data_IF_225463065749
#
_entry.id   IF_225463065749
#
_cell.length_a   1.000
_cell.length_b   1.000
_cell.length_c   1.000
_cell.angle_alpha   90.00
_cell.angle_beta   90.00
_cell.angle_gamma   90.00
#
_symmetry.space_group_name_H-M   'P 1'
#
loop_
_entity.id
_entity.type
_entity.pdbx_description
1 polymer ?
#
# COMPACT_ATOMS: atom_id res chain seq x y z
N UNK A 1 -38.69 34.53 0.93
CA UNK A 1 -37.60 34.06 1.42
C UNK A 1 -36.79 33.53 1.20
N UNK A 2 -35.35 34.70 1.67
CA UNK A 2 -34.45 34.97 1.42
C UNK A 2 -33.27 34.23 2.15
N UNK A 3 -32.37 34.11 0.93
CA UNK A 3 -31.23 33.08 1.21
C UNK A 3 -30.01 34.22 1.38
N UNK A 4 -29.63 33.57 2.20
CA UNK A 4 -28.35 34.16 3.13
C UNK A 4 -27.17 33.99 1.92
N UNK A 5 -26.40 34.72 1.51
CA UNK A 5 -25.02 34.88 0.77
C UNK A 5 -23.82 34.46 1.68
N UNK A 6 -22.97 33.97 1.42
CA UNK A 6 -21.69 33.58 1.95
C UNK A 6 -20.65 34.64 2.18
N UNK A 7 -20.66 35.79 3.16
CA UNK A 7 -19.35 36.55 3.37
C UNK A 7 -19.42 36.76 4.82
N UNK A 8 -17.45 37.00 5.02
CA UNK A 8 -17.07 36.68 6.29
C UNK A 8 -16.80 35.67 6.90
N UNK A 9 -15.35 35.03 6.55
CA UNK A 9 -14.24 36.00 7.58
C UNK A 9 -13.06 35.84 7.11
N UNK A 10 -11.93 36.23 6.76
CA UNK A 10 -10.55 36.64 6.58
C UNK A 10 -9.95 38.04 7.75
N UNK A 11 -9.42 37.70 8.73
CA UNK A 11 -8.49 38.41 8.93
C UNK A 11 -7.88 37.72 10.12
N UNK A 12 -6.64 37.54 10.71
CA UNK A 12 -6.11 36.81 11.73
C UNK A 12 -5.63 35.51 12.54
N UNK A 13 -4.54 34.99 12.40
CA UNK A 13 -3.12 35.48 13.13
C UNK A 13 -2.35 35.11 11.87
N UNK A 14 -1.18 36.04 11.63
CA UNK A 14 0.41 35.94 11.32
C UNK A 14 0.93 35.90 12.72
N UNK A 15 1.86 34.93 13.23
CA UNK A 15 2.36 35.16 14.28
C UNK A 15 3.27 33.63 14.45
N UNK A 16 4.53 33.42 14.35
CA UNK A 16 5.27 32.36 14.70
C UNK A 16 5.80 31.02 13.92
N UNK A 17 6.50 31.51 12.59
CA UNK A 17 6.85 30.09 12.22
C UNK A 17 7.59 29.69 13.61
N UNK A 18 7.88 28.59 14.13
CA UNK A 18 8.97 27.89 14.67
C UNK A 18 8.90 26.36 13.86
N UNK A 19 9.98 26.35 13.32
CA UNK A 19 10.31 24.87 12.79
C UNK A 19 10.67 24.07 13.74
N UNK A 20 9.91 22.66 14.46
CA UNK A 20 10.41 22.15 14.97
C UNK A 20 11.55 21.34 14.55
N UNK A 21 12.87 21.96 15.57
CA UNK A 21 14.26 21.40 15.40
C UNK A 21 14.14 19.80 15.56
N UNK A 22 14.45 19.05 14.76
CA UNK A 22 14.46 17.29 15.23
C UNK A 22 15.43 17.68 16.34
N UNK A 23 15.10 17.12 17.15
CA UNK A 23 15.42 16.20 18.25
C UNK A 23 14.59 16.52 19.76
N UNK A 24 13.73 15.04 19.88
CA UNK A 24 13.30 14.54 20.49
C UNK A 24 12.31 13.67 20.28
N UNK A 25 12.42 12.08 20.04
CA UNK A 25 11.57 11.70 19.33
C UNK A 25 11.77 10.39 19.96
N UNK A 26 12.75 10.46 21.24
CA UNK A 26 13.08 9.09 22.19
C UNK A 26 10.97 8.38 22.55
N UNK A 27 10.58 8.02 21.52
CA UNK A 27 9.58 7.50 21.38
C UNK A 27 9.64 6.09 21.81
N UNK A 28 9.10 5.30 23.32
CA UNK A 28 9.41 3.92 23.55
C UNK A 28 8.80 3.23 22.20
N UNK A 29 8.53 3.24 21.36
CA UNK A 29 8.34 2.35 20.25
C UNK A 29 8.84 1.54 20.42
N UNK A 30 8.11 -0.33 20.66
CA UNK A 30 8.92 -1.36 20.68
C UNK A 30 9.85 -1.11 19.33
N UNK A 31 10.82 -2.07 19.09
CA UNK A 31 11.19 -1.81 17.37
C UNK A 31 10.79 -2.81 16.85
N UNK A 32 10.58 -2.11 15.51
CA UNK A 32 10.03 -3.34 14.34
C UNK A 32 10.70 -3.97 14.34
N UNK A 33 10.49 -5.46 14.38
CA UNK A 33 11.88 -6.83 14.29
C UNK A 33 11.31 -6.98 12.46
N UNK A 34 12.35 -6.66 11.94
CA UNK A 34 12.19 -7.38 10.15
C UNK A 34 12.11 -8.78 10.73
N UNK A 35 10.95 -9.45 10.44
CA UNK A 35 11.08 -11.13 10.18
C UNK A 35 12.22 -10.98 9.28
N UNK A 36 13.10 -12.11 10.15
CA UNK A 36 14.59 -12.89 9.39
C UNK A 36 14.20 -13.57 8.32
N UNK A 37 14.12 -13.22 6.95
CA UNK A 37 14.45 -14.30 6.04
C UNK A 37 15.64 -15.36 6.35
N UNK A 38 15.15 -16.49 6.94
CA UNK A 38 16.12 -17.38 7.24
C UNK A 38 17.42 -17.65 6.38
N UNK A 39 18.55 -16.99 6.96
CA UNK A 39 20.04 -17.64 6.65
C UNK A 39 20.71 -16.68 5.81
N UNK A 40 20.99 -15.33 6.26
CA UNK A 40 22.60 -15.34 5.79
C UNK A 40 22.56 -13.84 6.86
N UNK A 41 23.81 -13.70 7.33
CA UNK A 41 24.21 -12.16 8.51
C UNK A 41 24.17 -11.03 7.30
N UNK A 42 23.58 -10.45 6.55
CA UNK A 42 23.38 -9.59 5.78
C UNK A 42 23.13 -8.23 6.77
N UNK A 43 23.94 -7.29 7.07
CA UNK A 43 23.39 -6.07 6.98
C UNK A 43 22.79 -5.28 6.68
N UNK A 44 21.59 -5.19 7.13
CA UNK A 44 20.23 -3.81 6.79
C UNK A 44 20.75 -2.58 6.46
N UNK A 45 20.70 -1.97 5.08
CA UNK A 45 20.85 -0.39 5.48
C UNK A 45 19.73 -0.31 6.25
N UNK A 46 20.62 1.02 6.97
CA UNK A 46 19.66 1.74 8.34
C UNK A 46 18.77 2.50 7.54
N UNK A 47 19.04 2.64 6.12
CA UNK A 47 17.95 3.72 5.74
C UNK A 47 17.95 3.98 4.08
N UNK A 48 17.04 4.14 2.94
CA UNK A 48 17.30 4.34 2.14
C UNK A 48 18.30 4.90 1.66
N UNK A 49 18.34 6.18 2.50
CA UNK A 49 19.63 7.25 2.02
C UNK A 49 20.71 6.51 1.75
N UNK A 50 20.97 5.46 3.22
CA UNK A 50 22.45 5.00 3.12
C UNK A 50 22.30 3.83 2.17
N UNK A 51 21.36 3.30 1.66
CA UNK A 51 21.62 2.18 0.49
C UNK A 51 22.00 3.24 -0.66
N UNK A 52 21.48 4.22 -1.19
CA UNK A 52 21.42 5.08 -2.18
C UNK A 52 22.66 5.43 -2.52
N UNK A 53 23.15 5.81 -1.35
CA UNK A 53 24.79 6.49 -1.16
C UNK A 53 25.65 5.06 -1.42
N UNK A 54 25.41 4.21 -0.77
CA UNK A 54 26.14 2.99 -0.91
C UNK A 54 26.95 2.06 -2.90
N UNK A 55 27.89 2.48 -2.63
CA UNK A 55 28.61 2.25 -4.18
C UNK A 55 28.52 0.72 -4.46
N UNK A 56 28.03 0.03 -3.72
CA UNK A 56 27.81 -1.52 -3.89
C UNK A 56 26.87 -2.04 -4.60
N UNK A 57 25.83 -1.34 -4.57
CA UNK A 57 24.08 -1.44 -4.87
C UNK A 57 23.71 -0.25 -6.06
N UNK A 58 23.54 -0.52 -6.99
CA UNK A 58 23.11 0.41 -8.00
C UNK A 58 21.62 0.68 -8.70
N UNK A 59 21.14 1.23 -8.51
CA UNK A 59 19.92 1.50 -9.03
C UNK A 59 20.12 1.52 -11.01
N UNK A 60 18.99 0.58 -11.25
CA UNK A 60 18.73 -0.27 -12.34
C UNK A 60 19.48 -1.45 -12.57
N UNK A 61 20.23 -1.42 -11.37
CA UNK A 61 20.90 -3.20 -11.56
C UNK A 61 20.81 -3.91 -10.51
N UNK A 62 20.62 -3.67 -9.09
CA UNK A 62 20.53 -4.36 -8.00
C UNK A 62 19.03 -3.88 -7.40
N UNK A 63 18.86 -2.65 -7.68
CA UNK A 63 17.57 -1.93 -7.36
C UNK A 63 16.62 -0.84 -7.91
N UNK A 64 15.36 -1.02 -8.19
CA UNK A 64 14.70 0.16 -8.79
C UNK A 64 13.63 0.84 -7.88
N UNK A 65 13.30 2.38 -8.06
CA UNK A 65 12.26 2.85 -7.84
C UNK A 65 11.19 2.95 -8.64
N UNK A 66 9.73 2.63 -8.42
CA UNK A 66 8.45 3.45 -9.35
C UNK A 66 7.62 4.29 -8.87
N UNK A 67 7.36 5.29 -8.84
CA UNK A 67 6.11 5.87 -8.19
C UNK A 67 5.59 6.87 -9.05
N UNK A 68 4.24 7.33 -8.75
CA UNK A 68 3.28 8.12 -9.52
C UNK A 68 2.88 8.73 -7.87
N UNK A 69 3.23 10.19 -8.50
CA UNK A 69 2.78 11.70 -7.66
C UNK A 69 2.12 12.45 -7.91
N UNK A 70 0.92 12.95 -8.31
CA UNK A 70 0.32 13.40 -9.01
C UNK A 70 0.38 14.36 -8.49
N UNK A 71 -0.16 15.33 -9.63
CA UNK A 71 -0.02 16.95 -8.74
C UNK A 71 -1.43 16.69 -8.21
N UNK A 72 -1.77 17.73 -7.08
CA UNK A 72 -2.68 17.81 -6.19
C UNK A 72 -3.72 17.90 -6.96
N UNK A 73 -4.80 17.58 -7.23
CA UNK A 73 -5.82 17.83 -8.18
C UNK A 73 -6.12 19.13 -7.70
N UNK A 74 -5.98 20.33 -8.28
CA UNK A 74 -6.39 21.54 -8.44
C UNK A 74 -7.75 21.87 -8.04
N UNK A 75 -8.24 21.51 -6.80
CA UNK A 75 -9.48 22.21 -6.68
C UNK A 75 -9.45 23.72 -6.67
N UNK A 76 -9.25 24.22 -7.93
CA UNK A 76 -9.39 25.41 -8.13
C UNK A 76 -11.15 25.30 -7.24
N UNK A 77 -11.31 26.12 -6.59
CA UNK A 77 -12.39 26.30 -5.47
C UNK A 77 -13.87 26.97 -6.26
N UNK A 78 -13.89 27.17 -7.64
CA UNK A 78 -14.51 27.50 -8.68
C UNK A 78 -14.68 26.35 -9.67
N UNK A 79 -14.56 25.25 -9.65
CA UNK A 79 -15.11 24.01 -10.48
C UNK A 79 -16.30 23.48 -9.83
N UNK A 80 -17.22 23.83 -10.72
CA UNK A 80 -18.47 23.74 -10.17
C UNK A 80 -18.60 22.25 -10.05
N UNK A 81 -19.71 21.25 -9.34
CA UNK A 81 -20.12 19.82 -9.23
C UNK A 81 -19.59 19.04 -10.82
N UNK A 82 -18.09 18.97 -11.01
CA UNK A 82 -17.52 18.36 -11.56
C UNK A 82 -17.53 16.89 -10.75
N UNK A 83 -17.99 16.00 -11.24
CA UNK A 83 -17.75 14.25 -10.42
C UNK A 83 -16.57 13.57 -9.82
N UNK A 84 -15.51 14.68 -10.08
CA UNK A 84 -13.77 13.98 -9.77
C UNK A 84 -13.86 13.66 -8.55
N UNK A 85 -13.92 12.34 -8.57
CA UNK A 85 -14.05 11.89 -7.48
C UNK A 85 -12.18 11.40 -6.23
N UNK A 86 -12.56 12.57 -5.23
CA UNK A 86 -11.21 12.80 -4.61
C UNK A 86 -10.52 11.04 -4.44
N UNK A 87 -9.43 11.33 -4.95
CA UNK A 87 -8.19 10.71 -5.03
C UNK A 87 -7.03 10.88 -3.68
N UNK A 88 -7.35 10.03 -2.71
CA UNK A 88 -6.21 10.67 -1.65
C UNK A 88 -5.65 9.75 -0.87
N UNK A 89 -5.84 8.00 -1.47
CA UNK A 89 -5.14 6.42 -0.59
C UNK A 89 -4.14 6.39 -1.30
N UNK A 90 -3.06 6.50 -0.94
CA UNK A 90 -1.99 5.86 -2.11
C UNK A 90 -1.60 4.82 -1.73
N UNK A 91 -1.17 4.14 -2.54
CA UNK A 91 -0.66 2.49 -2.54
C UNK A 91 0.79 2.68 -2.34
N UNK A 92 1.52 1.36 -1.38
CA UNK A 92 2.59 1.65 -0.76
C UNK A 92 3.04 0.19 -1.29
N UNK A 93 4.62 -0.39 -1.64
CA UNK A 93 5.05 -1.21 -1.43
C UNK A 93 6.78 -1.15 -1.11
N UNK A 94 7.18 -0.86 0.26
CA UNK A 94 8.62 -0.93 0.84
C UNK A 94 9.39 -1.45 -0.05
N UNK A 95 9.06 -2.98 -0.10
CA UNK A 95 9.92 -4.10 -0.04
C UNK A 95 9.35 -5.01 -1.21
N UNK A 96 9.29 -4.73 -2.79
CA UNK A 96 9.01 -4.97 -3.71
C UNK A 96 9.98 -5.72 -4.21
N UNK A 97 10.06 -6.15 -5.51
CA UNK A 97 11.34 -7.08 -6.27
C UNK A 97 11.16 -8.66 -5.84
N UNK A 98 12.17 -9.09 -5.21
CA UNK A 98 12.80 -9.93 -4.74
C UNK A 98 12.73 -10.04 -3.34
N UNK A 99 12.17 -9.19 -3.02
CA UNK A 99 12.39 -9.12 -1.58
C UNK A 99 10.81 -9.20 -0.72
N UNK A 100 10.25 -9.38 -0.78
CA UNK A 100 8.77 -9.55 -0.32
C UNK A 100 8.05 -9.86 -2.02
N UNK A 101 8.29 -10.95 -2.86
CA UNK A 101 7.85 -10.85 -4.37
C UNK A 101 6.58 -11.31 -4.20
N UNK A 102 5.64 -10.39 -5.13
CA UNK A 102 4.09 -10.22 -5.90
C UNK A 102 3.91 -9.24 -5.13
N UNK A 103 4.16 -7.87 -4.17
CA UNK A 103 4.03 -6.87 -3.96
C UNK A 103 4.47 -5.99 -4.76
N UNK A 104 5.13 -5.93 -5.75
CA UNK A 104 5.41 -4.93 -7.11
C UNK A 104 3.96 -5.24 -7.93
N UNK A 105 3.37 -5.96 -8.05
CA UNK A 105 2.75 -6.83 -9.08
C UNK A 105 1.20 -6.25 -8.41
N UNK A 106 1.39 -6.31 -7.37
CA UNK A 106 -0.59 -6.28 -6.41
C UNK A 106 0.03 -4.51 -6.42
N UNK A 107 0.97 -3.57 -6.27
CA UNK A 107 1.05 -2.31 -5.76
C UNK A 107 0.39 -2.20 -7.20
N UNK A 108 1.07 -1.49 -8.50
CA UNK A 108 0.80 -1.00 -9.87
C UNK A 108 -0.72 -2.24 -10.23
N UNK A 109 -1.37 -2.95 -10.14
CA UNK A 109 -2.76 -3.65 -10.32
C UNK A 109 -3.60 -2.46 -9.28
N UNK A 110 -3.43 -2.65 -7.52
CA UNK A 110 -4.23 -1.78 -6.82
C UNK A 110 -4.10 -0.21 -7.24
N UNK A 111 -3.09 0.64 -7.62
CA UNK A 111 -2.83 1.56 -8.21
C UNK A 111 -3.75 1.76 -9.27
N UNK A 112 -3.96 0.91 -9.89
CA UNK A 112 -4.57 1.29 -11.15
C UNK A 112 -3.90 1.68 -12.95
N UNK A 113 -2.69 1.14 -12.61
CA UNK A 113 -1.28 0.96 -13.40
C UNK A 113 -1.09 -0.24 -14.75
N UNK A 114 -1.25 0.47 -15.83
CA UNK A 114 -1.13 -0.61 -17.09
C UNK A 114 0.41 -0.89 -17.19
N UNK A 115 0.32 -2.25 -17.57
CA UNK A 115 1.76 -2.21 -17.87
C UNK A 115 2.44 -2.27 -19.49
N UNK A 116 1.13 -2.47 -19.89
CA UNK A 116 1.11 -2.10 -21.18
C UNK A 116 1.08 -1.10 -21.86
N UNK A 117 1.01 0.31 -21.12
CA UNK A 117 0.49 1.42 -21.77
C UNK A 117 2.09 2.51 -21.30
N UNK A 118 3.73 1.95 -21.83
CA UNK A 118 4.20 3.09 -21.15
C UNK A 118 5.48 3.21 -22.60
N UNK A 119 4.94 3.48 -23.06
CA UNK A 119 6.32 5.15 -23.58
C UNK A 119 6.81 6.04 -23.45
N UNK A 120 7.70 6.16 -22.77
CA UNK A 120 8.53 7.85 -22.55
C UNK A 120 7.22 8.77 -23.45
N UNK A 121 6.46 9.42 -23.13
CA UNK A 121 6.11 10.78 -23.42
C UNK A 121 5.57 11.74 -22.74
N UNK A 122 5.82 13.11 -22.44
CA UNK A 122 5.52 14.13 -21.44
C UNK A 122 4.29 14.63 -21.18
N UNK A 123 3.55 14.71 -20.16
CA UNK A 123 2.72 15.54 -20.04
C UNK A 123 1.28 15.21 -20.26
N UNK A 124 0.19 14.88 -19.64
CA UNK A 124 -0.79 15.39 -19.62
C UNK A 124 -2.04 15.51 -20.48
N UNK A 125 -3.42 14.16 -20.63
CA UNK A 125 -4.26 14.99 -20.15
C UNK A 125 -5.13 13.83 -20.17
N UNK A 126 -4.55 12.79 -20.62
CA UNK A 126 -6.01 11.26 -20.56
C UNK A 126 -5.46 9.76 -20.76
N UNK A 127 -4.35 10.13 -19.27
CA UNK A 127 -3.99 8.40 -18.73
C UNK A 127 -5.90 7.98 -18.34
N UNK A 128 -6.48 6.83 -19.37
CA UNK A 128 -7.49 5.87 -18.41
C UNK A 128 -6.60 5.29 -17.35
N UNK A 129 -7.49 4.75 -16.90
CA UNK A 129 -7.14 3.79 -15.53
C UNK A 129 -6.39 2.48 -16.56
N UNK A 130 -5.66 2.01 -16.24
CA UNK A 130 -5.23 0.82 -16.90
C UNK A 130 -5.90 -0.65 -16.55
N UNK A 131 -6.84 -0.17 -15.42
CA UNK A 131 -7.90 -1.62 -15.54
C UNK A 131 -8.73 -0.83 -16.12
N UNK A 132 -9.89 -1.21 -17.53
CA UNK A 132 -10.76 -0.46 -17.75
C UNK A 132 -11.60 0.23 -16.42
N UNK A 133 -12.38 1.42 -16.21
CA UNK A 133 -13.34 1.37 -15.11
C UNK A 133 -12.89 1.29 -14.27
N UNK A 134 -11.80 1.48 -13.54
CA UNK A 134 -10.70 2.01 -12.41
C UNK A 134 -10.21 2.76 -12.20
N UNK A 135 -10.41 3.58 -11.40
CA UNK A 135 -9.06 5.11 -11.31
C UNK A 135 -7.55 4.83 -10.49
N UNK A 136 -6.59 5.45 -11.55
CA UNK A 136 -5.74 5.45 -11.14
C UNK A 136 -5.22 6.02 -9.93
N UNK A 137 -4.10 5.77 -8.73
CA UNK A 137 -4.35 6.14 -7.41
C UNK A 137 -2.47 6.54 -7.58
N UNK A 138 -1.80 7.35 -6.90
CA UNK A 138 -0.77 7.75 -6.92
C UNK A 138 0.00 6.42 -6.25
N UNK A 139 1.40 5.81 -6.14
CA UNK A 139 1.94 4.92 -5.22
C UNK A 139 3.41 5.27 -5.52
N UNK A 140 3.68 4.31 -4.37
CA UNK A 140 5.41 4.28 -4.92
C UNK A 140 5.30 2.76 -4.35
N UNK A 141 6.67 2.02 -4.85
CA UNK A 141 7.43 1.25 -4.82
C UNK A 141 9.08 1.29 -4.55
N UNK A 142 10.00 0.08 -3.76
CA UNK A 142 10.73 0.09 -4.14
C UNK A 142 11.61 -1.11 -4.36
N UNK A 143 11.98 -2.01 -5.45
CA UNK A 143 12.25 -3.24 -5.84
C UNK A 143 13.30 -3.42 -5.72
N UNK A 144 14.08 -4.45 -4.98
CA UNK A 144 15.05 -5.04 -5.81
C UNK A 144 14.87 -6.37 -6.89
N UNK A 145 16.16 -6.02 -7.58
CA UNK A 145 16.48 -6.41 -8.48
C UNK A 145 16.87 -8.23 -8.94
N UNK A 146 17.88 -8.23 -7.87
CA UNK A 146 18.38 -9.44 -7.79
C UNK A 146 17.88 -10.19 -6.10
N UNK A 147 18.09 -11.18 -6.17
CA UNK A 147 17.04 -12.39 -5.15
C UNK A 147 18.55 -12.51 -4.19
N UNK A 148 17.89 -12.48 -2.95
CA UNK A 148 18.80 -12.73 -1.73
C UNK A 148 19.80 -11.40 -1.04
N UNK A 149 19.89 -9.81 -1.81
CA UNK A 149 20.68 -8.88 -1.76
C UNK A 149 20.15 -8.62 -0.29
N UNK A 150 20.88 -7.64 0.23
CA UNK A 150 21.02 -6.41 1.61
C UNK A 150 19.73 -5.53 1.50
N UNK A 151 19.32 -5.42 0.59
CA UNK A 151 18.02 -4.20 0.02
C UNK A 151 17.58 -3.85 0.57
N UNK A 152 16.79 -4.90 1.78
CA UNK A 152 15.54 -4.72 2.95
C UNK A 152 16.20 -3.28 3.35
N UNK A 153 14.97 -2.16 3.63
CA UNK A 153 15.15 -1.64 4.42
C UNK A 153 13.85 -1.22 5.13
N UNK A 154 13.97 -1.62 6.60
CA UNK A 154 12.47 -1.78 7.26
C UNK A 154 11.75 -0.04 7.38
N UNK A 155 10.20 -0.38 7.56
CA UNK A 155 9.42 0.66 6.94
C UNK A 155 9.65 2.20 7.63
N UNK A 156 10.17 1.97 8.82
CA UNK A 156 10.21 2.53 10.14
C UNK A 156 11.76 3.57 9.57
N UNK A 157 12.27 2.96 8.68
CA UNK A 157 13.61 3.77 8.25
C UNK A 157 13.75 3.77 7.04
N UNK A 158 12.16 4.15 5.93
CA UNK A 158 12.17 4.50 5.04
C UNK A 158 12.08 5.79 4.76
N UNK A 159 13.27 6.64 4.54
CA UNK A 159 13.36 8.05 4.03
C UNK A 159 13.33 8.40 2.64
N UNK A 160 13.18 7.33 1.49
CA UNK A 160 12.82 7.59 0.46
C UNK A 160 12.16 9.06 0.28
N UNK A 161 12.77 9.99 -0.96
CA UNK A 161 12.16 11.21 -1.07
C UNK A 161 11.04 10.93 -1.77
N UNK A 162 10.41 10.31 -2.95
CA UNK A 162 9.31 9.64 -3.43
C UNK A 162 8.28 9.14 -2.72
N UNK A 163 8.96 8.54 -1.81
CA UNK A 163 7.41 7.69 -0.94
C UNK A 163 7.63 8.51 -0.22
N UNK A 164 8.07 9.64 0.83
CA UNK A 164 7.77 10.68 1.52
C UNK A 164 7.01 11.43 1.11
N UNK A 165 7.13 12.17 -0.67
CA UNK A 165 5.96 12.93 -1.19
C UNK A 165 4.84 12.39 -1.77
N UNK A 166 4.72 11.15 -2.12
CA UNK A 166 3.62 10.18 -2.51
C UNK A 166 2.49 10.80 -0.58
N UNK A 167 3.25 9.76 0.26
CA UNK A 167 2.09 9.95 1.57
C UNK A 167 2.13 11.29 2.00
N UNK A 168 3.16 12.22 2.18
CA UNK A 168 2.47 13.70 2.17
C UNK A 168 1.42 14.54 1.62
N UNK A 169 1.41 13.82 -0.19
CA UNK A 169 0.47 14.66 -0.98
C UNK A 169 -0.71 13.83 -0.81
N UNK A 170 -1.21 12.27 -0.14
CA UNK A 170 -1.81 11.69 0.06
C UNK A 170 -2.34 12.08 1.65
N UNK A 171 -4.02 11.94 1.31
CA UNK A 171 -4.42 11.75 3.03
C UNK A 171 -4.60 10.46 4.19
N UNK A 172 -4.10 9.69 3.36
CA UNK A 172 -4.35 8.00 3.78
C UNK A 172 -3.29 7.14 2.90
N UNK A 173 -2.69 5.85 3.33
CA UNK A 173 -2.39 4.94 2.39
C UNK A 173 -2.23 3.55 3.23
N UNK A 174 -2.26 2.48 1.95
CA UNK A 174 -2.31 0.91 2.56
C UNK A 174 -1.41 0.94 1.50
N UNK A 175 0.14 0.32 2.75
CA UNK A 175 0.84 -0.38 1.97
C UNK A 175 0.83 -2.16 2.03
N UNK A 176 1.57 -2.55 1.11
CA UNK A 176 1.73 -3.96 0.78
C UNK A 176 3.12 -4.51 1.61
N UNK A 177 3.14 -5.79 1.63
CA UNK A 177 3.88 -6.83 2.37
C UNK A 177 3.71 -8.14 2.50
N UNK A 178 5.37 -8.72 2.60
CA UNK A 178 4.96 -10.17 2.73
C UNK A 178 5.77 -10.49 3.96
N UNK A 179 4.94 -11.47 4.46
CA UNK A 179 5.45 -12.34 5.72
C UNK A 179 5.60 -13.67 5.50
N UNK A 180 6.02 -14.72 6.39
CA UNK A 180 6.04 -16.12 6.42
C UNK A 180 5.73 -16.86 7.75
N UNK A 181 4.04 -17.06 7.60
CA UNK A 181 3.95 -17.41 9.00
C UNK A 181 4.54 -18.57 9.70
N UNK A 182 4.93 -18.52 11.52
CA UNK A 182 5.87 -19.15 11.90
C UNK A 182 4.42 -20.59 11.84
N UNK A 183 3.43 -19.92 12.68
CA UNK A 183 2.40 -21.15 12.87
C UNK A 183 1.11 -20.56 11.56
N UNK A 184 0.05 -21.51 12.11
CA UNK A 184 -1.64 -21.36 11.76
C UNK A 184 -1.35 -21.58 10.10
N UNK A 185 -2.91 -21.13 9.69
CA UNK A 185 -3.20 -21.01 7.89
C UNK A 185 -1.98 -20.63 7.03
N UNK A 186 -1.60 -21.25 6.04
CA UNK A 186 -0.81 -21.12 5.02
C UNK A 186 -1.00 -20.00 4.94
N UNK A 187 -2.72 -19.60 4.30
CA UNK A 187 -2.87 -17.96 3.79
C UNK A 187 -3.48 -17.31 4.46
N UNK A 188 -2.80 -16.24 4.78
CA UNK A 188 -3.24 -15.14 5.93
C UNK A 188 -2.68 -14.06 5.13
N UNK A 189 -3.59 -13.31 5.89
CA UNK A 189 -3.70 -11.44 5.89
C UNK A 189 -3.41 -10.75 7.30
N UNK A 190 -2.75 -10.06 7.59
CA UNK A 190 -2.66 -9.14 9.18
C UNK A 190 -3.12 -8.02 8.26
N UNK A 191 -3.68 -7.28 9.00
CA UNK A 191 -3.98 -5.98 8.88
C UNK A 191 -4.02 -4.98 9.52
N UNK A 192 -2.78 -4.08 9.61
CA UNK A 192 -2.36 -3.12 10.88
C UNK A 192 -2.46 -1.36 10.22
N UNK A 193 -2.01 -1.07 11.32
CA UNK A 193 -1.85 0.78 10.97
C UNK A 193 -2.07 1.75 11.88
N UNK A 194 -2.47 2.43 11.50
CA UNK A 194 -3.25 3.75 12.36
C UNK A 194 -4.76 3.70 12.31
N UNK A 195 -4.91 3.75 11.02
CA UNK A 195 -6.21 4.33 10.17
C UNK A 195 -7.05 2.84 10.70
N UNK A 196 -7.58 3.38 11.68
CA UNK A 196 -8.49 2.15 12.05
C UNK A 196 -10.32 1.97 11.07
N UNK A 197 -10.27 3.19 10.51
CA UNK A 197 -11.13 2.77 9.65
C UNK A 197 -11.42 2.24 8.54
N UNK A 198 -9.47 2.46 7.94
CA UNK A 198 -9.57 1.96 6.43
C UNK A 198 -8.99 0.39 6.98
N UNK A 199 -8.74 0.28 8.09
CA UNK A 199 -8.47 -1.18 8.59
C UNK A 199 -9.59 -2.35 8.28
N UNK A 200 -10.58 -1.57 8.68
CA UNK A 200 -12.16 -2.01 8.69
C UNK A 200 -12.59 -2.03 7.50
N UNK A 201 -12.58 -1.10 7.13
CA UNK A 201 -12.87 -1.48 5.28
C UNK A 201 -12.29 -2.30 4.57
N UNK A 202 -11.15 -2.38 5.00
CA UNK A 202 -10.34 -3.41 4.40
C UNK A 202 -10.61 -5.28 5.13
N UNK A 203 -10.74 -5.46 5.99
CA UNK A 203 -11.35 -5.91 6.64
C UNK A 203 -12.27 -6.90 6.29
N UNK A 204 -13.39 -5.75 6.17
CA UNK A 204 -15.11 -6.08 5.35
C UNK A 204 -14.87 -6.39 4.16
N UNK A 205 -13.99 -5.79 3.39
CA UNK A 205 -13.95 -5.80 1.70
C UNK A 205 -13.43 -7.68 1.49
N UNK A 206 -12.21 -7.93 1.53
CA UNK A 206 -11.91 -9.18 2.15
C UNK A 206 -12.74 -10.11 2.52
N UNK A 207 -13.85 -10.43 3.39
CA UNK A 207 -15.01 -11.09 3.32
C UNK A 207 -15.61 -10.95 2.48
N UNK A 208 -16.15 -10.03 1.92
CA UNK A 208 -17.19 -9.77 0.90
C UNK A 208 -16.95 -10.36 -0.33
N UNK A 209 -15.66 -9.99 -1.00
CA UNK A 209 -14.83 -11.08 -1.84
C UNK A 209 -14.24 -12.47 -1.56
N UNK A 210 -14.85 -12.84 -0.64
CA UNK A 210 -14.44 -14.02 -0.34
C UNK A 210 -13.19 -14.77 0.78
N UNK A 211 -12.60 -13.99 1.04
CA UNK A 211 -11.77 -14.26 2.19
C UNK A 211 -11.84 -14.17 3.10
N UNK A 212 -12.12 -15.25 2.88
CA UNK A 212 -12.43 -15.80 5.18
C UNK A 212 -12.20 -17.17 5.12
N UNK A 213 -11.83 -17.54 6.57
CA UNK A 213 -11.54 -19.03 6.77
C UNK A 213 -13.06 -19.59 6.59
N UNK A 214 -12.67 -20.95 5.85
CA UNK A 214 -13.21 -21.95 5.24
C UNK A 214 -13.70 -22.88 7.05
N UNK A 215 -15.05 -23.51 6.67
CA UNK A 215 -15.16 -25.25 8.31
C UNK A 215 -14.00 -25.71 8.22
N UNK A 216 -13.62 -25.43 6.92
CA UNK A 216 -12.18 -26.22 6.90
C UNK A 216 -10.92 -25.40 6.54
N UNK A 217 -10.25 -25.06 7.27
CA UNK A 217 -9.06 -24.18 6.94
C UNK A 217 -7.72 -24.73 5.61
N UNK A 218 -8.20 -25.79 5.27
CA UNK A 218 -7.19 -26.68 4.91
C UNK A 218 -7.80 -26.34 2.93
N UNK A 219 -9.25 -25.95 2.89
CA UNK A 219 -9.75 -25.49 1.92
C UNK A 219 -9.26 -24.53 0.95
N UNK A 220 -9.29 -24.83 -0.31
CA UNK A 220 -8.30 -24.44 -1.78
C UNK A 220 -8.49 -22.77 -1.34
N UNK A 221 -9.97 -22.30 -1.39
CA UNK A 221 -9.95 -20.69 -1.38
C UNK A 221 -9.99 -20.50 -0.13
N UNK A 222 -9.44 -21.13 1.33
CA UNK A 222 -9.71 -20.27 3.01
C UNK A 222 -8.25 -19.48 2.86
N UNK A 223 -8.91 -18.17 3.91
CA UNK A 223 -7.94 -17.19 4.17
C UNK A 223 -8.42 -17.01 5.21
N UNK A 224 -6.97 -16.57 6.39
CA UNK A 224 -7.50 -15.98 7.71
C UNK A 224 -7.23 -14.99 7.13
N UNK A 225 -7.94 -13.82 7.63
CA UNK A 225 -8.19 -12.14 7.73
C UNK A 225 -8.03 -11.75 8.80
N UNK A 226 -7.03 -11.20 9.53
CA UNK A 226 -6.70 -10.66 11.21
C UNK A 226 -6.15 -9.56 11.02
N UNK A 227 -7.29 -8.07 12.12
CA UNK A 227 -6.94 -7.46 12.16
C UNK A 227 -5.75 -7.52 13.59
N UNK A 228 -4.45 -6.92 13.22
CA UNK A 228 -3.60 -7.03 14.51
C UNK A 228 -4.11 -5.74 15.19
N UNK A 229 -3.54 -6.63 16.24
CA UNK A 229 -3.74 -5.71 18.03
C UNK A 229 -2.88 -4.71 17.78
N UNK A 230 -3.30 -3.49 18.58
CA UNK A 230 -1.81 -2.51 18.70
C UNK A 230 -0.41 -3.21 19.40
N UNK A 231 0.87 -2.56 19.13
CA UNK A 231 1.89 -3.17 19.25
C UNK A 231 2.21 -4.39 19.09
N UNK A 232 1.43 -5.31 18.44
CA UNK A 232 1.71 -6.42 17.81
C UNK A 232 3.00 -6.86 16.11
N UNK A 233 3.67 -8.08 16.32
CA UNK A 233 4.60 -8.14 15.71
C UNK A 233 4.23 -7.16 14.16
N UNK A 234 5.21 -6.70 13.54
CA UNK A 234 4.85 -6.30 12.19
C UNK A 234 3.33 -5.66 11.63
N UNK A 235 2.50 -5.32 12.85
CA UNK A 235 1.43 -4.42 12.94
C UNK A 235 1.28 -3.04 12.22
N UNK A 236 2.40 -2.83 11.68
CA UNK A 236 2.89 -0.99 10.75
C UNK A 236 1.76 0.22 11.94
N UNK A 237 2.34 0.04 13.09
CA UNK A 237 1.38 1.30 13.60
C UNK A 237 2.12 1.90 14.37
N UNK A 238 3.65 2.24 14.20
CA UNK A 238 4.43 3.16 14.00
C UNK A 238 4.41 4.32 13.61
N UNK A 239 4.45 5.81 14.50
CA UNK A 239 3.93 6.23 13.30
C UNK A 239 5.42 7.18 12.11
N UNK A 240 6.17 6.27 12.48
CA UNK A 240 7.95 6.49 11.30
C UNK A 240 7.62 5.37 10.08
N UNK A 241 7.09 4.48 10.76
CA UNK A 241 6.60 3.36 9.23
C UNK A 241 5.89 4.45 8.26
N UNK A 242 6.49 4.21 7.07
CA UNK A 242 6.43 4.90 6.19
C UNK A 242 4.77 5.05 5.63
N UNK A 243 4.39 4.24 5.69
CA UNK A 243 2.35 4.02 5.61
C UNK A 243 1.29 4.88 6.47
N UNK A 244 1.98 5.54 7.41
CA UNK A 244 1.54 6.60 8.26
C UNK A 244 1.94 7.81 8.63
N UNK A 245 2.76 8.22 7.61
CA UNK A 245 4.07 9.65 7.15
C UNK A 245 2.61 10.19 6.40
N UNK A 246 1.55 10.26 6.27
CA UNK A 246 -0.21 10.48 5.29
C UNK A 246 0.17 12.05 5.88
N UNK A 247 -0.99 12.59 5.44
CA UNK A 247 -1.50 13.79 5.68
C UNK A 247 -2.05 13.59 7.06
N UNK A 248 -2.88 12.70 7.36
CA UNK A 248 -3.87 12.45 8.58
C UNK A 248 -2.60 11.54 9.45
N UNK A 249 -1.43 11.19 9.04
CA UNK A 249 -0.54 10.73 10.04
C UNK A 249 -0.87 9.02 10.34
N UNK A 250 -1.83 8.56 9.36
CA UNK A 250 -2.17 7.31 9.58
C UNK A 250 -2.49 6.58 8.13
N UNK A 251 -2.38 5.54 8.31
CA UNK A 251 -2.09 4.37 7.23
C UNK A 251 -2.68 3.24 7.35
N UNK A 252 -3.19 2.16 6.56
CA UNK A 252 -3.26 0.54 6.98
C UNK A 252 -2.01 0.32 6.10
N UNK A 253 -1.21 -0.98 6.92
CA UNK A 253 -0.79 -1.96 6.72
C UNK A 253 -1.23 -3.68 5.96
N UNK A 254 -0.69 -3.72 5.28
CA UNK A 254 -1.54 -5.24 4.43
C UNK A 254 -0.30 -6.71 4.62
N UNK A 255 0.00 -7.34 5.42
CA UNK A 255 1.09 -8.46 5.56
C UNK A 255 0.71 -9.56 5.13
N UNK A 256 0.90 -10.21 3.82
CA UNK A 256 0.26 -10.69 2.75
C UNK A 256 1.06 -12.19 3.06
N UNK A 257 0.37 -13.40 3.60
CA UNK A 257 1.57 -14.37 3.53
C UNK A 257 2.57 -15.03 2.41
N UNK A 258 3.22 -15.59 2.10
CA UNK A 258 4.45 -16.56 1.31
C UNK A 258 3.08 -17.12 -0.05
N UNK A 259 2.19 -17.84 0.56
CA UNK A 259 1.46 -18.63 0.26
C UNK A 259 0.39 -18.47 -0.17
N UNK A 260 -0.51 -17.36 -0.07
CA UNK A 260 -1.51 -16.29 -0.42
C UNK A 260 -1.00 -15.82 -1.63
N UNK A 261 0.41 -15.14 -1.08
CA UNK A 261 0.72 -14.48 -2.70
C UNK A 261 1.11 -15.37 -3.83
N UNK A 262 2.01 -16.78 -3.40
CA UNK A 262 2.16 -17.62 -4.60
C UNK A 262 0.91 -18.16 -5.22
N UNK A 263 0.07 -18.31 -4.33
CA UNK A 263 -1.57 -18.69 -4.80
C UNK A 263 -1.95 -17.64 -5.81
N UNK A 264 -1.57 -16.44 -6.08
CA UNK A 264 -1.95 -15.17 -7.36
C UNK A 264 -1.55 -15.29 -8.71
N UNK A 265 -0.53 -16.55 -8.65
CA UNK A 265 0.52 -16.10 -9.72
C UNK A 265 0.30 -17.92 -10.46
N UNK A 266 0.39 -17.94 -11.75
CA UNK A 266 1.23 -19.01 -12.66
C UNK A 266 2.59 -19.51 -12.39
N UNK A 267 3.07 -18.87 -12.27
CA UNK A 267 4.73 -19.23 -12.14
C UNK A 267 5.27 -18.21 -11.10
N UNK A 268 5.92 -18.56 -9.97
CA UNK A 268 6.37 -17.58 -8.28
C UNK A 268 8.12 -17.39 -9.30
N UNK A 269 8.93 -18.24 -10.49
CA UNK A 269 10.30 -18.57 -10.26
C UNK A 269 10.82 -16.99 -10.64
N UNK A 270 10.44 -15.99 -10.93
CA UNK A 270 11.13 -14.99 -11.35
C UNK A 270 10.34 -13.45 -11.73
N UNK A 271 10.69 -12.59 -11.32
CA UNK A 271 10.05 -11.32 -11.23
C UNK A 271 8.76 -11.43 -12.75
N UNK A 272 9.57 -11.54 -14.25
CA UNK A 272 8.65 -11.77 -15.33
C UNK A 272 7.91 -12.56 -15.38
N UNK A 273 8.31 -13.74 -14.66
CA UNK A 273 7.01 -14.65 -14.98
C UNK A 273 5.74 -14.25 -13.94
N UNK A 274 5.73 -13.43 -12.79
CA UNK A 274 4.96 -12.75 -11.95
C UNK A 274 4.05 -11.73 -12.53
N UNK A 275 4.63 -11.00 -13.25
CA UNK A 275 4.38 -10.08 -14.47
C UNK A 275 3.25 -10.61 -15.20
N UNK A 276 4.16 -11.25 -15.96
CA UNK A 276 3.16 -11.70 -17.26
C UNK A 276 1.95 -13.29 -16.74
N UNK A 277 2.18 -13.81 -15.83
CA UNK A 277 0.93 -14.72 -15.10
C UNK A 277 0.06 -14.32 -13.69
N UNK A 278 0.03 -13.01 -13.40
CA UNK A 278 -0.55 -12.50 -12.72
C UNK A 278 -2.12 -12.57 -12.80
N UNK A 279 -2.99 -13.25 -11.90
CA UNK A 279 -4.32 -13.63 -11.87
C UNK A 279 -4.36 -14.31 -13.42
N UNK A 280 -3.60 -15.48 -14.26
CA UNK A 280 -3.89 -15.95 -15.44
C UNK A 280 -3.29 -17.21 -14.78
N UNK A 281 -4.42 -18.15 -14.45
CA UNK A 281 -4.53 -18.78 -13.96
C UNK A 281 -5.65 -20.13 -14.18
N UNK A 282 -6.41 -21.03 -12.84
CA UNK A 282 -7.53 -21.72 -12.87
C UNK A 282 -8.35 -20.58 -11.72
N UNK A 283 -9.52 -21.16 -11.25
CA UNK A 283 -10.43 -20.26 -10.98
C UNK A 283 -9.87 -20.21 -9.71
N UNK A 284 -9.27 -20.71 -8.86
CA UNK A 284 -8.39 -20.25 -7.94
C UNK A 284 -7.67 -19.20 -7.95
N UNK A 285 -6.45 -19.25 -8.51
CA UNK A 285 -5.63 -18.35 -9.24
C UNK A 285 -6.09 -16.82 -9.03
N UNK A 286 -7.14 -17.13 -10.71
CA UNK A 286 -7.68 -15.72 -10.70
C UNK A 286 -9.05 -15.13 -9.74
N UNK A 287 -9.60 -16.20 -8.94
CA UNK A 287 -10.07 -16.01 -7.28
C UNK A 287 -9.33 -15.07 -6.61
N UNK A 288 -7.79 -15.40 -6.04
CA UNK A 288 -7.24 -14.82 -5.26
C UNK A 288 -6.69 -13.18 -5.76
N UNK A 289 -5.94 -13.56 -6.78
CA UNK A 289 -5.52 -12.20 -7.87
C UNK A 289 -6.86 -11.37 -7.40
N UNK A 290 -7.70 -11.55 -8.26
CA UNK A 290 -8.70 -10.34 -8.51
C UNK A 290 -9.21 -9.79 -7.51
N UNK A 291 -9.97 -11.39 -6.52
CA UNK A 291 -10.48 -10.70 -5.60
C UNK A 291 -9.73 -10.01 -4.39
N UNK A 292 -8.39 -10.21 -4.57
CA UNK A 292 -7.62 -9.67 -3.33
C UNK A 292 -7.78 -8.03 -4.06
N UNK A 293 -7.14 -7.83 -5.28
CA UNK A 293 -6.96 -6.63 -6.06
C UNK A 293 -8.41 -6.06 -5.48
N UNK A 294 -9.65 -5.98 -6.16
CA UNK A 294 -11.08 -5.62 -6.03
C UNK A 294 -11.28 -5.29 -4.55
N UNK A 295 -10.76 -5.86 -3.71
CA UNK A 295 -11.52 -5.63 -1.94
C UNK A 295 -10.53 -4.34 -1.58
N UNK A 296 -8.98 -4.38 -1.82
CA UNK A 296 -8.39 -3.65 -1.56
C UNK A 296 -8.96 -2.09 -2.21
N UNK A 297 -9.53 -2.29 -3.76
CA UNK A 297 -9.60 -1.12 -3.88
C UNK A 297 -10.70 -0.40 -3.85
N UNK A 298 -11.49 -1.32 -3.61
CA UNK A 298 -13.18 -1.18 -2.97
C UNK A 298 -13.67 -0.39 -1.47
N UNK A 299 -12.60 -1.08 -0.52
CA UNK A 299 -12.10 -0.72 0.71
C UNK A 299 -11.44 0.92 0.61
N UNK A 300 -10.32 1.51 -0.16
CA UNK A 300 -10.14 2.39 -0.28
C UNK A 300 -10.81 3.61 -1.16
N UNK A 301 -11.54 3.05 -1.94
CA UNK A 301 -12.90 4.11 -2.40
C UNK A 301 -13.93 4.10 -1.66
N UNK A 302 -14.26 3.31 -0.62
CA UNK A 302 -15.59 3.88 0.73
C UNK A 302 -14.89 4.50 1.63
N UNK A 303 -13.45 4.06 1.68
CA UNK A 303 -12.91 4.56 2.90
C UNK A 303 -12.45 6.48 2.37
N UNK A 304 -12.04 7.11 0.89
CA UNK A 304 -12.41 7.93 0.41
C UNK A 304 -13.73 8.99 0.30
N UNK A 305 -14.48 8.33 0.49
CA UNK A 305 -15.99 9.14 0.39
C UNK A 305 -16.50 8.97 1.28
N UNK A 306 -15.80 8.64 2.44
CA UNK A 306 -16.75 8.42 3.54
C UNK A 306 -17.98 7.72 4.46
N UNK A 307 -17.94 6.58 3.07
CA UNK A 307 -19.26 5.64 3.24
C UNK A 307 -19.11 5.07 4.19
N UNK A 308 -20.16 4.30 4.97
CA UNK A 308 -20.23 2.75 5.66
C UNK A 308 -20.43 1.90 4.81
N UNK A 309 -19.65 0.95 5.32
CA UNK A 309 -19.97 -0.56 4.93
C UNK A 309 -21.30 -1.04 5.04
N UNK A 310 -21.82 -1.42 3.73
CA UNK A 310 -23.23 -1.52 3.63
C UNK A 310 -22.63 -3.45 4.52
N UNK A 311 -24.12 -3.76 5.24
CA UNK A 311 -24.37 -5.10 5.47
C UNK A 311 -23.42 -6.05 4.94
N UNK A 312 -23.11 -7.08 4.98
CA UNK A 312 -22.50 -8.42 4.92
C UNK A 312 -24.08 -9.01 3.90
N UNK A 313 -23.76 -9.72 3.22
CA UNK A 313 -25.04 -10.36 2.41
C UNK A 313 -25.57 -11.72 3.44
N UNK A 314 -26.63 -11.70 4.47
CA UNK A 314 -26.86 -12.38 4.67
C UNK A 314 -26.91 -13.86 3.72
N UNK A 315 -26.44 -15.11 4.22
CA UNK A 315 -26.06 -16.01 3.04
C UNK A 315 -27.32 -16.77 2.90
N UNK A 316 -27.34 -16.97 1.41
CA UNK A 316 -28.56 -18.43 1.29
C UNK A 316 -27.59 -19.26 0.76
#
# INVERSE_FOLDING_TARGET
>A
MTFTTRRKILASVAAAAALPLVNDLTGNGSQAVAEDSTGSGTVEFSSNTALYSSSAFKEGEDWMRRFQCSPRPGFADNLRNTTGPIRSTAVIAPHGGSIEAGTSELCLAIAGYDHSADPVTELQDKLPAAVPGAVQRDYWMFEALRNGGPQHVTSTHCDDPAALAVCANNLYAVSLHGFSPDEGPAKQILIGGRDQRLMHNLAWAFDKYGFKPGNDTSAPLSVTVTIAAPNTRINGDDPANIVNRTRTGAGAQLEISTELRKAMFLSWDSAANRRSGAGKGDQNQAHFWNGFVSAVREAMHVHELGLANAEPPTGA
#
